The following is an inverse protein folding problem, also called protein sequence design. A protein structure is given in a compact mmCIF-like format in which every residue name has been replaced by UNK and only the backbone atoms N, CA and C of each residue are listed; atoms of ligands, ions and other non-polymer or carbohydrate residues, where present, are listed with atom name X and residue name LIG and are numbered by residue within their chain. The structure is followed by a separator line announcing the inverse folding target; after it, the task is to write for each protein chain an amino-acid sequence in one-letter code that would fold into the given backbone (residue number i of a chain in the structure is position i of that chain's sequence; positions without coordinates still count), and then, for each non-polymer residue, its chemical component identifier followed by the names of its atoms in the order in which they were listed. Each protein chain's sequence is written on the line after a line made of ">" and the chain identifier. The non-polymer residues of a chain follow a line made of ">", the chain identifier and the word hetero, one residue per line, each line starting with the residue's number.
data_IF_729044410235
#
_entry.id   IF_729044410235
#
_cell.length_a   1.000
_cell.length_b   1.000
_cell.length_c   1.000
_cell.angle_alpha   90.00
_cell.angle_beta   90.00
_cell.angle_gamma   90.00
#
_symmetry.space_group_name_H-M   'P 1'
#
loop_
_entity.id
_entity.type
_entity.pdbx_description
1 polymer ?
#
# COMPACT_ATOMS: atom_id res chain seq x y z
N UNK A 1 12.82 -35.87 -5.16
CA UNK A 1 11.21 -35.99 -4.37
C UNK A 1 11.40 -36.47 -3.08
N UNK A 2 12.00 -35.51 -2.32
CA UNK A 2 12.15 -36.15 -0.80
C UNK A 2 10.90 -36.00 -0.05
N UNK A 3 10.40 -37.61 0.52
CA UNK A 3 9.74 -37.23 1.45
C UNK A 3 9.38 -36.87 2.82
N UNK A 4 9.14 -35.39 2.54
CA UNK A 4 8.65 -35.08 3.99
C UNK A 4 8.25 -36.32 5.42
N UNK A 5 9.06 -36.12 6.14
CA UNK A 5 8.78 -36.96 7.42
C UNK A 5 7.00 -36.11 7.79
N UNK A 6 6.00 -37.11 8.09
CA UNK A 6 4.94 -36.14 8.47
C UNK A 6 5.02 -35.72 10.02
N UNK A 7 4.87 -34.55 10.09
CA UNK A 7 4.89 -33.56 11.10
C UNK A 7 3.41 -33.19 12.09
N UNK A 8 3.05 -34.25 13.08
CA UNK A 8 2.28 -33.75 13.95
C UNK A 8 1.79 -32.03 14.27
N UNK A 9 2.95 -31.27 14.55
CA UNK A 9 2.63 -30.19 14.86
C UNK A 9 2.36 -29.36 13.72
N UNK A 10 2.81 -29.43 12.37
CA UNK A 10 2.48 -28.66 11.27
C UNK A 10 1.11 -29.05 10.90
N UNK A 11 0.55 -30.43 11.17
CA UNK A 11 -1.23 -30.71 10.78
C UNK A 11 -1.62 -30.21 11.38
N UNK A 12 -1.72 -29.76 12.83
CA UNK A 12 -2.51 -29.14 13.72
C UNK A 12 -2.63 -27.64 13.30
N UNK A 13 -1.50 -26.59 13.01
CA UNK A 13 -1.10 -25.45 13.03
C UNK A 13 -2.10 -25.73 11.28
N UNK A 14 -2.20 -26.23 10.05
CA UNK A 14 -2.97 -26.23 8.97
C UNK A 14 -3.92 -26.54 9.28
N UNK A 15 -4.70 -27.25 10.33
CA UNK A 15 -6.44 -26.98 10.76
C UNK A 15 -6.23 -26.22 11.35
N UNK A 16 -5.69 -25.64 12.53
CA UNK A 16 -6.19 -24.42 12.94
C UNK A 16 -6.55 -23.40 12.09
N UNK A 17 -5.17 -23.04 11.36
CA UNK A 17 -5.62 -22.25 9.93
C UNK A 17 -6.98 -22.67 9.38
N UNK A 18 -6.99 -23.54 8.89
CA UNK A 18 -8.44 -23.85 8.09
C UNK A 18 -9.13 -23.80 8.44
N UNK A 19 -9.51 -24.20 10.10
CA UNK A 19 -10.79 -23.74 10.62
C UNK A 19 -11.39 -22.15 11.21
N UNK A 20 -9.83 -22.00 11.35
CA UNK A 20 -9.90 -20.03 11.75
C UNK A 20 -10.63 -19.37 10.37
N UNK A 21 -9.65 -19.82 9.10
CA UNK A 21 -10.37 -19.52 8.29
C UNK A 21 -11.49 -19.47 7.58
N UNK A 22 -12.18 -20.69 7.73
CA UNK A 22 -13.48 -21.11 7.89
C UNK A 22 -14.24 -19.92 8.53
N UNK A 23 -14.26 -19.80 10.05
CA UNK A 23 -15.12 -19.26 11.15
C UNK A 23 -14.97 -17.59 10.41
N UNK A 24 -14.13 -16.89 10.33
CA UNK A 24 -13.79 -15.90 9.80
C UNK A 24 -13.94 -15.41 8.61
N UNK A 25 -14.11 -16.91 7.33
CA UNK A 25 -14.92 -15.96 6.05
C UNK A 25 -16.37 -16.69 6.54
N UNK A 26 -16.97 -16.95 6.87
CA UNK A 26 -18.25 -17.02 7.79
C UNK A 26 -18.80 -15.36 8.33
N UNK A 27 -17.96 -14.94 9.07
CA UNK A 27 -18.40 -13.95 9.55
C UNK A 27 -18.21 -12.67 8.98
N UNK A 28 -17.19 -13.13 7.91
CA UNK A 28 -16.66 -11.79 7.13
C UNK A 28 -16.28 -12.28 5.70
N UNK A 29 -16.96 -12.15 4.93
CA UNK A 29 -16.36 -13.01 3.01
C UNK A 29 -14.97 -12.44 2.76
N UNK A 30 -14.60 -11.36 2.96
CA UNK A 30 -13.59 -10.62 3.32
C UNK A 30 -11.74 -11.11 3.21
N UNK A 31 -12.39 -11.62 5.01
CA UNK A 31 -11.14 -12.30 5.30
C UNK A 31 -10.65 -13.81 4.97
N UNK A 32 -11.63 -13.85 4.00
CA UNK A 32 -11.41 -15.27 2.86
C UNK A 32 -9.61 -14.90 2.27
N UNK A 33 -9.66 -14.15 1.38
CA UNK A 33 -8.36 -13.51 1.04
C UNK A 33 -7.00 -13.55 1.69
N UNK A 34 -7.27 -13.43 3.46
CA UNK A 34 -5.92 -13.65 4.14
C UNK A 34 -6.05 -15.09 4.07
N UNK A 35 -7.12 -15.89 4.27
CA UNK A 35 -6.94 -17.05 4.59
C UNK A 35 -6.06 -17.50 3.05
N UNK A 36 -6.48 -17.18 2.05
CA UNK A 36 -5.92 -17.57 0.87
C UNK A 36 -4.23 -17.69 0.78
N UNK A 37 -3.27 -16.57 1.60
CA UNK A 37 -2.39 -16.33 1.84
C UNK A 37 -1.96 -17.05 3.02
N UNK A 38 -2.35 -17.19 3.93
CA UNK A 38 -2.07 -18.18 5.13
C UNK A 38 -2.01 -19.77 4.75
N UNK A 39 -2.87 -19.96 3.45
CA UNK A 39 -2.97 -21.48 2.72
C UNK A 39 -1.70 -21.14 2.18
N UNK A 40 -1.37 -20.55 1.63
CA UNK A 40 -0.33 -20.55 0.41
C UNK A 40 0.98 -20.37 1.17
N UNK A 41 1.08 -19.64 2.13
CA UNK A 41 2.41 -19.97 3.24
C UNK A 41 2.86 -21.61 3.70
N UNK A 42 1.68 -22.41 3.93
CA UNK A 42 1.71 -23.37 4.31
C UNK A 42 2.09 -24.71 3.26
N UNK A 43 1.48 -24.18 2.11
CA UNK A 43 1.91 -24.90 0.31
C UNK A 43 3.18 -24.32 0.60
N UNK A 44 4.01 -23.19 0.17
CA UNK A 44 5.06 -23.04 -0.05
C UNK A 44 6.09 -23.48 0.73
N UNK A 45 6.04 -23.26 2.38
CA UNK A 45 7.10 -23.72 3.06
C UNK A 45 7.24 -25.22 4.16
N UNK A 46 5.87 -25.84 3.90
CA UNK A 46 5.25 -27.07 4.31
C UNK A 46 4.98 -28.35 3.47
N UNK A 47 4.74 -27.83 2.53
CA UNK A 47 4.46 -28.48 0.82
C UNK A 47 2.45 -28.83 0.85
N UNK A 48 2.70 -29.68 -0.57
CA UNK A 48 1.44 -29.54 -1.05
C UNK A 48 0.25 -30.29 0.38
N UNK A 49 0.10 -30.79 0.45
CA UNK A 49 -0.21 -31.89 1.74
C UNK A 49 -0.95 -31.03 2.69
N UNK A 50 -0.28 -30.36 3.75
CA UNK A 50 -0.45 -29.87 4.80
C UNK A 50 -1.22 -28.49 3.96
N UNK A 51 -1.32 -27.60 2.81
CA UNK A 51 -2.01 -26.97 2.02
C UNK A 51 -3.12 -27.52 1.55
N UNK A 52 -3.37 -28.82 1.53
CA UNK A 52 -4.36 -29.51 1.27
C UNK A 52 -5.75 -29.44 2.01
N UNK A 53 -4.96 -29.73 3.35
CA UNK A 53 -6.02 -30.01 4.28
C UNK A 53 -6.39 -28.20 4.90
N UNK A 54 -5.25 -27.55 5.13
CA UNK A 54 -6.12 -26.23 5.76
C UNK A 54 -7.02 -25.65 4.77
N UNK A 55 -7.09 -25.98 3.54
CA UNK A 55 -7.60 -25.50 2.00
C UNK A 55 -8.92 -26.38 2.41
N UNK A 56 -9.37 -27.73 2.48
CA UNK A 56 -10.46 -28.60 2.70
C UNK A 56 -11.30 -28.00 4.16
N UNK A 57 -10.53 -27.70 5.08
CA UNK A 57 -11.17 -26.93 6.13
C UNK A 57 -11.57 -25.76 5.93
N UNK A 58 -10.99 -24.53 5.60
CA UNK A 58 -11.45 -23.43 5.13
C UNK A 58 -12.40 -23.50 4.60
N UNK A 59 -12.70 -24.30 2.65
CA UNK A 59 -13.77 -24.23 1.79
C UNK A 59 -14.90 -25.04 2.39
N UNK A 60 -14.40 -26.38 3.12
CA UNK A 60 -15.54 -27.07 3.57
C UNK A 60 -16.13 -26.47 5.04
N UNK A 61 -15.43 -25.92 5.71
CA UNK A 61 -15.95 -24.70 6.91
C UNK A 61 -16.29 -23.91 6.30
N UNK A 62 -16.39 -22.90 5.45
CA UNK A 62 -17.18 -21.84 4.98
C UNK A 62 -18.76 -21.62 4.53
N UNK A 63 -18.51 -23.22 3.74
CA UNK A 63 -19.63 -23.65 2.95
C UNK A 63 -20.69 -24.18 4.46
N UNK A 64 -20.10 -25.29 4.98
CA UNK A 64 -20.75 -25.50 6.44
C UNK A 64 -21.27 -24.40 7.14
N UNK A 65 -20.28 -23.33 7.27
CA UNK A 65 -20.54 -22.12 8.55
C UNK A 65 -22.12 -21.50 7.85
N UNK A 66 -22.36 -21.28 6.48
CA UNK A 66 -23.29 -20.54 6.47
C UNK A 66 -24.19 -21.49 5.65
N UNK A 67 -25.09 -22.13 6.38
CA UNK A 67 -26.07 -22.79 4.98
C UNK A 67 -27.08 -21.89 4.68
N UNK A 68 -27.82 -20.68 5.24
CA UNK A 68 -28.47 -20.02 4.87
C UNK A 68 -27.71 -19.42 3.05
N UNK A 69 -27.04 -19.51 2.71
CA UNK A 69 -26.37 -18.69 1.47
C UNK A 69 -25.81 -20.02 1.06
N UNK A 70 -25.84 -21.20 0.46
CA UNK A 70 -24.86 -22.83 0.28
C UNK A 70 -24.16 -22.16 -1.09
N UNK A 71 -24.56 -21.15 -2.36
CA UNK A 71 -24.29 -21.43 -3.01
C UNK A 71 -23.49 -20.32 -3.15
N UNK A 72 -23.70 -19.30 -2.60
CA UNK A 72 -22.34 -18.01 -2.83
C UNK A 72 -21.31 -18.32 -2.11
N UNK A 73 -21.13 -19.37 -1.11
CA UNK A 73 -20.37 -19.71 -0.43
C UNK A 73 -19.47 -20.70 -0.89
N UNK A 74 -20.01 -21.81 -1.84
CA UNK A 74 -19.77 -22.55 -2.30
C UNK A 74 -18.58 -21.74 -3.74
N UNK A 75 -19.47 -21.20 -4.45
CA UNK A 75 -18.72 -19.98 -5.82
C UNK A 75 -17.52 -19.34 -4.83
N UNK A 76 -17.03 -18.64 -3.66
CA UNK A 76 -16.12 -18.06 -3.13
C UNK A 76 -15.35 -19.28 -2.36
N UNK A 77 -15.55 -20.53 -2.45
CA UNK A 77 -15.17 -21.51 -1.87
C UNK A 77 -14.27 -22.38 -3.36
N UNK A 78 -15.10 -22.61 -3.96
CA UNK A 78 -14.76 -23.14 -5.05
C UNK A 78 -13.26 -21.91 -6.01
N UNK A 79 -13.37 -21.08 -6.06
CA UNK A 79 -12.17 -19.83 -6.60
C UNK A 79 -11.06 -19.50 -5.63
N UNK A 80 -11.54 -19.43 -3.97
CA UNK A 80 -10.30 -19.22 -3.25
C UNK A 80 -9.37 -20.84 -3.14
N UNK A 81 -9.80 -21.67 -3.61
CA UNK A 81 -9.56 -22.93 -3.55
C UNK A 81 -8.70 -23.19 -4.85
N UNK A 82 -8.99 -22.03 -5.97
CA UNK A 82 -8.08 -22.00 -7.04
C UNK A 82 -7.10 -21.34 -6.99
N UNK A 83 -7.45 -19.90 -6.30
CA UNK A 83 -6.71 -18.44 -6.41
C UNK A 83 -5.55 -19.14 -5.29
N UNK A 84 -5.73 -20.35 -4.29
CA UNK A 84 -4.65 -20.47 -3.41
C UNK A 84 -3.96 -21.45 -4.03
N UNK A 85 -4.58 -22.69 -5.28
CA UNK A 85 -3.65 -23.89 -5.52
C UNK A 85 -2.42 -22.76 -6.72
N UNK A 86 -3.07 -21.54 -7.73
CA UNK A 86 -2.23 -20.71 -7.94
C UNK A 86 -0.99 -20.40 -7.53
N UNK A 87 -1.86 -19.35 -6.41
CA UNK A 87 -0.74 -18.93 -5.48
C UNK A 87 0.85 -19.61 -5.13
N UNK A 88 0.30 -20.82 -4.36
CA UNK A 88 1.62 -21.91 -3.92
C UNK A 88 2.06 -22.14 -5.39
N UNK A 89 1.57 -22.56 -6.47
CA UNK A 89 2.46 -22.93 -7.17
C UNK A 89 3.05 -22.00 -8.25
N UNK A 90 2.49 -20.53 -8.36
CA UNK A 90 3.19 -19.00 -9.08
C UNK A 90 4.32 -18.99 -8.28
N UNK A 91 4.69 -19.14 -6.44
CA UNK A 91 5.08 -18.89 -6.03
C UNK A 91 6.39 -19.54 -5.85
N UNK A 92 6.07 -20.99 -5.55
CA UNK A 92 7.59 -22.06 -6.19
C UNK A 92 7.68 -22.20 -7.09
N UNK A 93 7.42 -21.96 -8.38
CA UNK A 93 8.16 -21.83 -10.01
C UNK A 93 8.78 -20.41 -9.89
N UNK A 94 8.42 -19.40 -8.94
CA UNK A 94 9.64 -18.07 -9.11
C UNK A 94 8.73 -17.13 -10.15
N UNK A 95 7.54 -17.48 -10.81
CA UNK A 95 6.50 -16.48 -11.38
C UNK A 95 6.80 -15.08 -11.00
N UNK A 96 6.84 -14.15 -12.57
CA UNK A 96 6.44 -12.42 -11.93
C UNK A 96 5.28 -12.19 -11.22
N UNK A 97 5.46 -11.78 -9.95
CA UNK A 97 4.34 -11.13 -9.16
C UNK A 97 3.04 -10.53 -9.81
N UNK A 98 3.47 -9.60 -11.01
CA UNK A 98 2.70 -8.78 -11.82
C UNK A 98 1.72 -9.97 -12.34
N UNK A 99 2.05 -10.94 -12.88
CA UNK A 99 0.89 -12.48 -13.22
C UNK A 99 0.37 -13.21 -11.88
N UNK A 100 1.06 -13.20 -10.89
CA UNK A 100 0.40 -13.39 -9.88
C UNK A 100 -0.88 -12.87 -9.54
N UNK A 101 -0.97 -11.24 -8.98
CA UNK A 101 -1.76 -10.21 -8.39
C UNK A 101 -3.07 -10.81 -9.76
N UNK A 102 -2.38 -10.37 -11.47
CA UNK A 102 -3.25 -10.54 -12.03
C UNK A 102 -4.33 -11.99 -12.59
N UNK A 103 -3.87 -12.68 -11.74
CA UNK A 103 -4.92 -13.95 -12.17
C UNK A 103 -5.84 -13.67 -10.86
N UNK A 104 -4.84 -13.65 -9.46
CA UNK A 104 -5.77 -13.38 -8.21
C UNK A 104 -6.57 -12.63 -8.42
N UNK A 105 -6.20 -11.51 -9.10
CA UNK A 105 -7.36 -10.34 -9.04
C UNK A 105 -8.59 -10.60 -10.15
N UNK A 106 -8.60 -11.17 -11.25
CA UNK A 106 -9.12 -12.27 -11.72
C UNK A 106 -9.97 -13.16 -11.38
N UNK A 107 -9.43 -14.16 -10.55
CA UNK A 107 -10.04 -15.28 -9.78
C UNK A 107 -10.76 -14.41 -8.70
N UNK A 108 -10.33 -13.37 -8.29
CA UNK A 108 -11.47 -13.24 -7.17
C UNK A 108 -12.21 -11.99 -7.30
N UNK A 109 -12.33 -11.80 -8.31
CA UNK A 109 -13.33 -10.67 -9.05
C UNK A 109 -14.46 -12.09 -9.63
N UNK A 110 -14.18 -12.63 -10.34
CA UNK A 110 -15.34 -13.92 -10.48
C UNK A 110 -15.74 -14.62 -9.91
N UNK A 111 -15.10 -15.00 -8.13
CA UNK A 111 -15.53 -15.23 -7.04
C UNK A 111 -16.92 -14.52 -6.14
N UNK A 112 -16.28 -12.86 -6.37
CA UNK A 112 -17.47 -12.09 -5.95
C UNK A 112 -18.74 -11.69 -6.80
N UNK A 113 -18.50 -12.05 -7.96
CA UNK A 113 -18.84 -12.12 -9.08
C UNK A 113 -20.06 -12.51 -8.80
N UNK A 114 -19.45 -14.12 -8.82
CA UNK A 114 -20.78 -15.34 -9.06
C UNK A 114 -21.27 -15.31 -7.67
N UNK A 115 -20.61 -15.12 -6.46
CA UNK A 115 -20.97 -15.17 -5.12
C UNK A 115 -21.70 -14.30 -4.99
N UNK A 116 -22.01 -12.88 -5.37
CA UNK A 116 -23.67 -11.84 -5.12
C UNK A 116 -24.39 -12.13 -6.97
N UNK A 117 -23.83 -12.32 -7.08
CA UNK A 117 -24.95 -12.49 -8.69
C UNK A 117 -25.62 -13.86 -9.07
N UNK A 118 -25.04 -15.35 -8.70
CA UNK A 118 -25.42 -16.55 -9.12
C UNK A 118 -26.50 -16.71 -8.27
N UNK A 119 -26.82 -16.20 -6.97
CA UNK A 119 -28.07 -16.71 -6.17
C UNK A 119 -29.21 -15.91 -6.67
N UNK A 120 -28.80 -15.10 -7.38
CA UNK A 120 -30.15 -13.95 -7.57
C UNK A 120 -30.44 -14.39 -9.13
N UNK A 121 -29.84 -14.73 -9.70
CA UNK A 121 -30.00 -14.95 -11.25
C UNK A 121 -30.93 -16.64 -10.56
N UNK A 122 -30.28 -17.05 -10.37
CA UNK A 122 -31.20 -18.81 -9.78
C UNK A 122 -32.54 -18.27 -9.38
N UNK A 123 -32.33 -17.53 -8.47
CA UNK A 123 -34.02 -17.04 -8.44
C UNK A 123 -34.78 -16.35 -9.26
N UNK A 124 -34.00 -16.10 -10.46
CA UNK A 124 -35.20 -15.44 -11.44
C UNK A 124 -35.23 -13.59 -11.29
N UNK A 125 -34.13 -13.23 -10.36
CA UNK A 125 -33.92 -12.04 -10.46
C UNK A 125 -32.92 -11.50 -11.02
N UNK A 126 -32.40 -9.85 -11.06
CA UNK A 126 -31.60 -9.23 -11.83
C UNK A 126 -30.43 -9.64 -11.07
N UNK A 127 -28.89 -9.38 -11.31
CA UNK A 127 -27.91 -9.87 -10.99
C UNK A 127 -27.68 -8.43 -10.01
N UNK A 128 -27.73 -8.40 -9.23
CA UNK A 128 -27.16 -7.72 -7.78
C UNK A 128 -28.77 -7.20 -7.05
N UNK A 129 -29.78 -7.64 -7.63
CA UNK A 129 -31.22 -7.44 -6.83
C UNK A 129 -31.40 -7.75 -5.69
N UNK A 130 -30.41 -8.95 -4.84
CA UNK A 130 -30.31 -8.50 -3.49
C UNK A 130 -29.23 -7.32 -2.47
N UNK A 131 -28.88 -6.99 -3.29
CA UNK A 131 -27.94 -6.24 -2.55
C UNK A 131 -28.65 -4.14 -2.86
N UNK A 132 -29.57 -4.25 -4.07
CA UNK A 132 -30.76 -3.47 -4.48
C UNK A 132 -31.67 -3.75 -3.01
N UNK A 133 -32.38 -4.68 -2.70
CA UNK A 133 -32.92 -5.21 -1.53
C UNK A 133 -32.23 -4.46 -0.37
N UNK A 134 -31.47 -5.10 -0.19
CA UNK A 134 -30.35 -4.62 1.42
C UNK A 134 -30.47 -3.28 1.51
N UNK A 135 -30.10 -2.33 0.84
CA UNK A 135 -29.94 -0.96 0.30
C UNK A 135 -31.28 -0.33 0.45
N UNK A 136 -32.74 -0.85 0.27
CA UNK A 136 -33.71 -0.42 0.37
C UNK A 136 -34.46 -0.51 1.60
N UNK A 137 -34.18 -2.30 2.55
CA UNK A 137 -34.58 -2.08 3.32
C UNK A 137 -33.81 -1.38 4.46
N UNK A 138 -32.51 -1.28 4.34
CA UNK A 138 -31.88 -0.31 4.88
C UNK A 138 -32.29 1.57 5.18
N UNK A 139 -33.13 1.76 4.00
CA UNK A 139 -33.35 3.33 3.87
C UNK A 139 -34.63 2.99 5.02
N UNK A 140 -35.21 2.10 4.65
CA UNK A 140 -36.31 1.92 5.71
C UNK A 140 -36.24 1.67 6.76
N UNK A 141 -35.22 1.38 7.51
CA UNK A 141 -34.47 0.83 8.93
C UNK A 141 -34.15 2.19 9.51
N UNK A 142 -33.16 2.70 8.54
CA UNK A 142 -32.28 4.34 9.85
C UNK A 142 -32.65 5.28 8.41
N UNK A 143 -33.52 5.55 7.85
CA UNK A 143 -33.54 7.11 7.00
C UNK A 143 -35.24 7.45 7.82
N UNK A 144 -34.28 8.22 8.90
CA UNK A 144 -34.97 9.23 9.65
C UNK A 144 -35.22 10.47 8.93
N UNK A 145 -35.40 10.74 7.88
CA UNK A 145 -36.06 11.85 7.13
C UNK A 145 -36.42 11.28 5.19
N UNK A 146 -37.12 12.08 5.21
CA UNK A 146 -37.55 11.68 3.83
C UNK A 146 -36.70 11.99 2.71
N UNK A 147 -35.91 12.83 2.84
CA UNK A 147 -34.46 12.98 1.97
C UNK A 147 -33.65 12.29 2.25
N UNK A 148 -33.66 11.56 2.97
CA UNK A 148 -32.33 10.69 3.43
C UNK A 148 -32.58 9.39 2.55
N UNK A 149 -33.97 8.65 2.89
CA UNK A 149 -34.67 7.44 1.99
C UNK A 149 -35.05 7.60 0.84
N UNK A 150 -35.22 9.06 0.51
CA UNK A 150 -34.61 9.37 -1.34
C UNK A 150 -33.41 9.32 -1.77
N UNK A 151 -32.51 9.91 -1.31
CA UNK A 151 -30.91 9.71 -1.63
C UNK A 151 -30.46 8.20 -1.07
N UNK A 152 -30.94 6.93 -0.21
CA UNK A 152 -30.60 5.51 -0.37
C UNK A 152 -31.13 4.67 -1.39
N UNK A 153 -32.59 5.10 -2.16
CA UNK A 153 -32.95 4.97 -3.04
C UNK A 153 -32.38 5.08 -4.16
N UNK A 154 -32.01 6.65 -4.40
CA UNK A 154 -31.40 6.85 -5.75
C UNK A 154 -30.10 5.80 -5.64
N UNK A 155 -29.33 6.04 -4.85
CA UNK A 155 -28.03 5.13 -4.97
C UNK A 155 -28.34 3.24 -4.97
N UNK A 156 -29.85 3.19 -4.79
CA UNK A 156 -30.21 1.62 -4.99
C UNK A 156 -30.61 1.33 -6.64
N UNK A 157 -30.81 2.13 -7.27
CA UNK A 157 -31.42 2.75 -8.80
C UNK A 157 -29.52 2.79 -9.55
N UNK A 158 -28.67 2.89 -8.56
CA UNK A 158 -27.40 3.37 -9.26
C UNK A 158 -26.62 2.09 -9.71
N UNK A 159 -26.64 1.30 -8.17
CA UNK A 159 -26.11 -0.64 -7.83
C UNK A 159 -25.69 -1.15 -8.88
N UNK A 160 -26.78 -1.25 -9.98
CA UNK A 160 -26.16 -1.75 -11.21
C UNK A 160 -25.28 -1.04 -12.01
N UNK A 161 -24.99 -0.10 -12.49
CA UNK A 161 -23.76 0.67 -13.46
C UNK A 161 -23.04 0.87 -12.61
N UNK A 162 -22.29 0.82 -11.43
CA UNK A 162 -21.17 1.26 -10.16
C UNK A 162 -20.84 -0.24 -9.51
N UNK A 163 -21.45 -1.23 -9.12
CA UNK A 163 -21.09 -2.08 -7.65
C UNK A 163 -20.51 -3.08 -9.33
N UNK A 164 -20.09 -3.46 -10.04
CA UNK A 164 -19.00 -3.90 -10.62
C UNK A 164 -17.60 -3.40 -10.65
N UNK A 165 -17.70 -1.38 -10.13
CA UNK A 165 -16.43 -1.33 -10.35
C UNK A 165 -16.01 -1.35 -9.05
N UNK A 166 -17.20 -0.92 -8.11
CA UNK A 166 -16.70 -1.55 -6.38
C UNK A 166 -15.88 -2.91 -6.35
N UNK A 167 -16.38 -3.95 -7.01
CA UNK A 167 -16.32 -5.64 -6.96
C UNK A 167 -14.56 -5.79 -8.17
N UNK A 168 -14.28 -4.67 -8.83
CA UNK A 168 -13.08 -4.56 -9.54
C UNK A 168 -11.65 -4.07 -8.21
N UNK A 169 -12.46 -2.87 -7.94
CA UNK A 169 -11.63 -2.14 -6.53
C UNK A 169 -11.55 -3.10 -5.68
N UNK A 170 -12.00 -4.08 -5.23
CA UNK A 170 -11.99 -4.84 -3.76
C UNK A 170 -11.11 -6.15 -4.73
N UNK A 171 -11.65 -6.33 -5.60
CA UNK A 171 -10.67 -7.68 -6.01
C UNK A 171 -9.28 -7.73 -6.50
N UNK A 172 -8.97 -6.24 -7.00
CA UNK A 172 -7.40 -5.63 -7.06
C UNK A 172 -6.89 -5.93 -5.39
N UNK A 173 -7.56 -4.59 -4.45
CA UNK A 173 -7.08 -4.69 -3.41
C UNK A 173 -6.75 -6.41 -3.10
N UNK A 174 -7.66 -7.13 -2.71
CA UNK A 174 -7.47 -8.23 -2.25
C UNK A 174 -6.23 -9.09 -3.30
N UNK A 175 -6.06 -9.31 -4.48
CA UNK A 175 -5.16 -10.19 -4.52
C UNK A 175 -3.38 -8.95 -4.52
N UNK A 176 -3.61 -7.99 -4.50
CA UNK A 176 -2.53 -7.21 -3.92
C UNK A 176 -1.86 -7.57 -2.32
N UNK A 177 -3.05 -7.47 -1.16
CA UNK A 177 -2.87 -7.72 -0.23
C UNK A 177 -2.66 -9.14 -0.17
N UNK A 178 -2.98 -10.41 -0.56
CA UNK A 178 -2.72 -12.12 -0.22
C UNK A 178 -1.57 -11.95 -0.93
N UNK A 179 -1.01 -11.43 -2.44
CA UNK A 179 0.79 -11.72 -2.81
C UNK A 179 1.51 -11.00 -1.62
N UNK A 180 1.27 -9.82 -0.91
CA UNK A 180 1.83 -9.00 -0.32
C UNK A 180 2.66 -10.19 0.91
N UNK A 181 0.81 -10.32 1.85
CA UNK A 181 1.10 -11.17 2.66
C UNK A 181 1.81 -12.31 2.79
N UNK A 182 1.26 -13.36 1.33
CA UNK A 182 1.95 -14.55 1.48
C UNK A 182 3.45 -14.29 1.12
N UNK A 183 3.80 -13.39 0.57
CA UNK A 183 5.71 -12.98 0.10
C UNK A 183 5.94 -12.69 1.76
N UNK A 184 5.27 -11.79 2.63
CA UNK A 184 5.89 -11.56 4.07
C UNK A 184 5.99 -12.73 5.00
N UNK A 185 5.15 -13.60 4.67
CA UNK A 185 5.03 -14.85 5.50
C UNK A 185 5.95 -16.02 5.11
N UNK A 186 6.30 -16.25 3.78
CA UNK A 186 7.15 -17.35 3.12
C UNK A 186 8.42 -16.83 3.50
N UNK A 187 8.80 -15.60 3.28
CA UNK A 187 9.78 -14.86 3.82
C UNK A 187 10.55 -14.95 5.03
N UNK A 188 9.30 -14.64 5.90
CA UNK A 188 9.98 -15.62 7.45
C UNK A 188 9.84 -16.50 7.68
N UNK A 189 9.24 -17.62 6.67
CA UNK A 189 9.39 -18.93 7.33
C UNK A 189 10.54 -19.43 6.24
N UNK A 190 11.51 -18.55 6.10
CA UNK A 190 12.77 -18.83 5.46
C UNK A 190 12.45 -19.23 3.85
N UNK A 191 11.60 -19.18 2.85
CA UNK A 191 11.40 -19.76 1.78
C UNK A 191 11.97 -18.79 0.60
N UNK A 192 12.56 -19.79 -0.26
CA UNK A 192 13.10 -18.94 -1.41
C UNK A 192 12.09 -18.25 -2.31
N UNK A 193 11.77 -17.04 -2.33
CA UNK A 193 10.87 -16.59 -3.24
C UNK A 193 11.74 -15.39 -4.36
N UNK A 194 11.24 -14.93 -5.04
CA UNK A 194 11.75 -14.06 -6.12
C UNK A 194 11.92 -12.97 -5.69
N UNK A 195 12.82 -12.02 -5.36
CA UNK A 195 12.79 -11.09 -5.21
C UNK A 195 11.58 -9.58 -5.96
N UNK A 196 10.95 -9.01 -4.84
CA UNK A 196 10.00 -7.98 -5.15
C UNK A 196 10.90 -6.47 -5.04
N UNK A 197 10.71 -5.96 -6.23
CA UNK A 197 11.24 -4.47 -6.39
C UNK A 197 10.33 -3.62 -4.62
N UNK A 198 11.03 -2.98 -4.41
CA UNK A 198 10.32 -1.70 -3.09
C UNK A 198 9.59 -1.39 -3.83
N UNK A 199 8.03 -0.80 -3.08
CA UNK A 199 7.02 -0.27 -3.41
C UNK A 199 7.50 1.08 -4.11
N UNK A 200 8.19 2.16 -3.38
CA UNK A 200 8.81 2.94 -4.13
C UNK A 200 9.26 2.85 -5.42
N UNK A 201 9.47 1.82 -6.03
CA UNK A 201 10.42 1.58 -6.89
C UNK A 201 9.22 1.22 -8.19
N UNK A 202 7.85 0.74 -7.76
CA UNK A 202 6.58 0.60 -8.86
C UNK A 202 6.19 1.56 -9.30
N UNK A 203 6.40 1.40 -10.69
CA UNK A 203 6.26 2.17 -11.86
C UNK A 203 5.23 1.22 -13.09
N UNK A 204 4.34 2.07 -13.17
CA UNK A 204 3.34 1.23 -14.50
C UNK A 204 3.90 1.79 -15.82
N UNK A 205 3.86 0.25 -16.70
CA UNK A 205 4.69 0.36 -18.16
C UNK A 205 4.46 1.09 -18.70
N UNK A 206 5.68 1.51 -19.66
CA UNK A 206 5.33 2.50 -20.34
C UNK A 206 4.52 2.50 -21.89
N UNK A 207 3.87 1.30 -22.19
CA UNK A 207 3.22 1.02 -23.17
C UNK A 207 1.57 1.19 -22.80
N UNK A 208 1.32 1.81 -21.03
CA UNK A 208 0.28 2.29 -20.88
C UNK A 208 0.44 3.87 -21.21
N UNK A 209 1.05 4.39 -21.18
CA UNK A 209 1.25 5.96 -22.02
C UNK A 209 0.56 5.60 -23.30
N UNK A 210 0.47 4.86 -24.24
CA UNK A 210 -0.12 4.63 -25.54
C UNK A 210 -1.43 4.01 -25.38
N UNK A 211 -1.66 2.80 -24.22
CA UNK A 211 -3.08 2.19 -23.97
C UNK A 211 -4.02 2.82 -23.49
N UNK A 212 -3.38 4.30 -22.84
CA UNK A 212 -4.75 4.83 -22.24
C UNK A 212 -5.51 6.16 -23.01
N UNK A 213 -4.45 7.06 -24.22
CA UNK A 213 -5.32 7.49 -24.95
C UNK A 213 -6.18 6.32 -26.01
N UNK A 214 -5.32 5.59 -26.28
CA UNK A 214 -6.53 4.34 -27.50
C UNK A 214 -7.93 4.40 -26.18
N UNK A 215 -7.42 3.81 -24.95
CA UNK A 215 -8.67 3.23 -24.24
C UNK A 215 -9.48 4.57 -24.35
N UNK A 216 -9.25 5.98 -24.39
CA UNK A 216 -10.36 6.77 -23.98
C UNK A 216 -10.73 7.30 -25.83
N UNK A 217 -10.11 7.17 -26.59
CA UNK A 217 -10.56 6.87 -27.84
C UNK A 217 -11.71 6.06 -28.09
N UNK A 218 -11.29 4.88 -27.68
CA UNK A 218 -12.28 3.01 -27.90
C UNK A 218 -13.66 4.38 -26.56
N UNK A 219 -13.76 4.93 -26.03
CA UNK A 219 -15.00 5.35 -25.34
C UNK A 219 -15.28 6.18 -25.54
N UNK A 220 -14.60 7.52 -26.30
CA UNK A 220 -15.21 8.77 -26.93
C UNK A 220 -16.34 7.56 -28.46
N UNK A 221 -15.25 6.85 -28.92
CA UNK A 221 -16.23 6.51 -30.13
C UNK A 221 -17.48 5.72 -29.64
N UNK A 222 -17.67 4.98 -28.60
CA UNK A 222 -18.84 3.98 -28.25
C UNK A 222 -20.09 5.18 -28.15
N UNK A 223 -19.24 6.28 -27.24
CA UNK A 223 -20.55 7.34 -26.76
C UNK A 223 -21.03 8.42 -27.98
N UNK A 224 -20.01 8.61 -28.96
CA UNK A 224 -20.55 9.04 -30.23
C UNK A 224 -21.58 7.75 -31.05
N UNK A 225 -21.54 6.35 -31.33
CA UNK A 225 -21.81 5.48 -31.87
C UNK A 225 -23.46 5.09 -31.36
N UNK A 226 -23.24 5.84 -30.14
CA UNK A 226 -24.59 5.51 -29.25
C UNK A 226 -24.56 4.04 -28.59
N UNK A 227 -23.80 3.82 -28.50
CA UNK A 227 -23.65 2.04 -27.64
C UNK A 227 -24.00 2.53 -26.05
N UNK A 228 -25.46 1.35 -26.04
CA UNK A 228 -26.44 1.47 -25.02
C UNK A 228 -25.40 1.34 -23.31
N UNK A 229 -24.29 0.26 -23.63
CA UNK A 229 -23.06 0.25 -22.38
C UNK A 229 -22.35 0.94 -22.54
N UNK A 230 -21.95 2.57 -23.15
CA UNK A 230 -20.83 3.39 -23.55
C UNK A 230 -20.48 3.34 -21.82
N UNK A 231 -21.73 3.86 -21.08
CA UNK A 231 -21.56 4.68 -19.45
C UNK A 231 -21.04 3.42 -18.52
N UNK A 232 -21.23 2.49 -18.82
CA UNK A 232 -20.95 1.12 -18.37
C UNK A 232 -19.42 1.00 -18.57
N UNK A 233 -18.84 1.06 -19.97
CA UNK A 233 -17.34 0.93 -19.97
C UNK A 233 -16.77 1.49 -19.83
N UNK A 234 -16.84 2.96 -19.47
CA UNK A 234 -16.68 4.20 -19.23
C UNK A 234 -15.98 3.90 -17.72
N UNK A 235 -17.17 3.89 -17.05
CA UNK A 235 -16.75 3.43 -15.32
C UNK A 235 -15.97 2.27 -15.39
N UNK A 236 -16.14 0.97 -15.95
CA UNK A 236 -15.10 0.01 -15.65
C UNK A 236 -13.74 0.39 -16.00
N UNK A 237 -13.47 0.86 -17.16
CA UNK A 237 -12.12 1.51 -17.30
C UNK A 237 -11.26 2.35 -15.99
N UNK A 238 -12.63 3.38 -15.69
CA UNK A 238 -11.53 4.36 -14.70
C UNK A 238 -11.95 3.44 -13.73
N UNK A 239 -12.39 2.55 -12.95
CA UNK A 239 -12.50 1.51 -11.93
C UNK A 239 -11.08 0.86 -12.28
N UNK A 240 -10.93 0.16 -12.73
CA UNK A 240 -9.76 -0.84 -13.65
C UNK A 240 -8.35 0.33 -13.06
N UNK A 241 -8.63 1.50 -13.57
CA UNK A 241 -7.14 1.63 -13.58
C UNK A 241 -6.88 3.29 -12.29
N UNK A 242 -8.19 3.49 -11.80
CA UNK A 242 -7.94 4.26 -10.45
C UNK A 242 -6.96 3.46 -8.92
N UNK A 243 -7.05 2.07 -8.74
CA UNK A 243 -6.19 1.62 -7.76
C UNK A 243 -4.67 1.35 -8.21
N UNK A 244 -4.53 1.36 -9.46
CA UNK A 244 -3.10 1.38 -10.76
C UNK A 244 -2.61 2.78 -10.52
N UNK A 245 -3.24 3.39 -10.74
CA UNK A 245 -2.80 4.99 -10.21
C UNK A 245 -2.63 5.19 -9.26
N UNK A 246 -3.63 5.11 -8.35
CA UNK A 246 -3.63 5.63 -6.59
C UNK A 246 -1.93 4.65 -6.05
N UNK A 247 -2.21 3.55 -6.86
CA UNK A 247 -0.52 2.99 -5.87
C UNK A 247 0.58 3.87 -6.60
N UNK A 248 0.83 3.65 -7.62
CA UNK A 248 1.75 4.50 -8.52
C UNK A 248 2.24 5.79 -7.87
N UNK A 249 0.99 6.90 -7.88
CA UNK A 249 1.09 7.73 -7.13
C UNK A 249 1.56 7.77 -5.88
N UNK A 250 0.98 7.37 -4.96
CA UNK A 250 1.97 6.94 -3.33
C UNK A 250 3.28 5.77 -3.31
N UNK A 251 3.28 4.95 -4.62
CA UNK A 251 4.70 4.83 -4.67
C UNK A 251 5.68 6.21 -5.61
N UNK A 252 5.19 7.35 -5.70
CA UNK A 252 6.10 7.95 -6.18
C UNK A 252 6.04 9.28 -5.31
N UNK A 253 4.86 9.40 -4.10
CA UNK A 253 4.91 10.38 -2.84
C UNK A 253 6.31 9.80 -2.01
N UNK A 254 6.41 8.58 -1.64
CA UNK A 254 7.17 7.85 -0.48
C UNK A 254 8.36 8.07 -1.37
N UNK A 255 8.76 7.67 -2.82
CA UNK A 255 9.85 8.64 -3.59
C UNK A 255 10.60 9.65 -3.10
N UNK A 256 9.66 10.76 -3.04
CA UNK A 256 9.99 12.14 -2.74
C UNK A 256 10.01 12.35 -1.39
N UNK A 257 9.30 11.24 -0.74
CA UNK A 257 9.60 11.62 0.62
C UNK A 257 10.97 11.45 1.49
N UNK A 258 11.20 10.02 1.24
CA UNK A 258 12.72 9.69 1.35
C UNK A 258 13.63 10.80 0.82
N UNK A 259 13.72 11.31 0.13
CA UNK A 259 14.76 12.46 -0.39
C UNK A 259 14.55 13.81 0.26
N UNK A 260 13.12 14.45 0.76
CA UNK A 260 13.40 15.41 1.30
C UNK A 260 13.26 15.29 2.34
N UNK A 261 13.09 14.41 3.35
CA UNK A 261 13.32 14.02 5.08
C UNK A 261 11.69 13.92 5.23
N UNK A 262 11.58 13.48 6.66
CA UNK A 262 10.46 13.15 7.74
C UNK A 262 9.49 14.35 7.52
N UNK A 263 9.30 15.71 7.62
CA UNK A 263 8.59 16.86 7.58
C UNK A 263 7.50 16.45 6.15
N UNK A 264 8.64 16.18 4.90
CA UNK A 264 7.34 16.41 3.80
C UNK A 264 6.68 15.01 3.97
N UNK A 265 6.83 13.81 4.33
CA UNK A 265 5.95 12.97 4.40
C UNK A 265 5.14 12.75 5.20
N UNK A 266 5.04 14.11 6.70
CA UNK A 266 3.69 14.11 7.03
C UNK A 266 2.91 15.35 6.09
N UNK A 267 3.53 16.37 5.94
CA UNK A 267 2.60 16.84 4.32
C UNK A 267 1.72 16.20 3.55
N UNK A 268 2.54 15.20 3.14
CA UNK A 268 1.63 14.11 2.52
C UNK A 268 0.57 14.04 2.99
N UNK A 269 0.92 12.90 4.25
CA UNK A 269 0.10 11.69 5.00
C UNK A 269 -0.91 12.68 5.08
N UNK A 270 -0.99 14.10 5.76
CA UNK A 270 -2.34 15.02 5.70
C UNK A 270 -2.78 15.32 4.15
N UNK A 271 -2.00 15.55 3.35
CA UNK A 271 -2.66 15.68 1.99
C UNK A 271 -3.34 14.50 1.67
N UNK A 272 -2.55 13.38 1.70
CA UNK A 272 -3.72 12.20 1.49
C UNK A 272 -4.72 11.93 2.79
N UNK A 273 -4.74 12.41 3.67
CA UNK A 273 -6.15 12.08 4.32
C UNK A 273 -7.28 13.30 3.95
N UNK A 274 -6.93 14.07 3.61
CA UNK A 274 -6.93 15.62 2.81
C UNK A 274 -7.56 15.39 1.62
N UNK A 275 -6.79 14.84 0.58
CA UNK A 275 -7.48 15.18 -0.96
C UNK A 275 -7.21 13.99 -1.28
N UNK A 276 -7.92 12.96 -1.02
CA UNK A 276 -8.62 11.62 -1.34
C UNK A 276 -7.87 10.65 -2.27
N UNK A 277 -8.57 9.83 -2.38
CA UNK A 277 -8.08 8.52 -3.50
C UNK A 277 -7.63 9.10 -5.12
N UNK A 278 -8.29 10.17 -5.46
CA UNK A 278 -8.27 11.22 -6.86
C UNK A 278 -6.90 11.57 -6.90
N UNK A 279 -6.25 12.29 -5.70
CA UNK A 279 -5.28 13.04 -5.94
C UNK A 279 -3.98 12.19 -6.30
N UNK A 280 -4.00 10.97 -5.42
CA UNK A 280 -3.25 9.70 -5.46
C UNK A 280 -2.89 9.52 -7.33
N UNK A 281 -4.23 9.11 -7.74
CA UNK A 281 -4.40 8.85 -8.61
C UNK A 281 -4.00 9.80 -9.66
N UNK A 282 -4.15 11.07 -10.02
CA UNK A 282 -3.90 12.18 -10.89
C UNK A 282 -2.32 11.99 -10.57
N UNK A 283 -1.64 11.95 -9.41
CA UNK A 283 -0.18 11.85 -9.08
C UNK A 283 0.17 10.69 -9.77
N UNK A 284 0.14 9.27 -9.94
CA UNK A 284 0.37 8.24 -10.78
C UNK A 284 0.18 8.12 -12.28
N UNK A 285 -0.85 9.12 -12.74
CA UNK A 285 -0.72 9.25 -14.00
C UNK A 285 0.25 10.28 -14.32
N UNK A 286 0.49 11.44 -13.42
CA UNK A 286 1.78 12.63 -13.51
C UNK A 286 3.08 11.53 -13.94
N UNK A 287 3.26 11.03 -12.83
CA UNK A 287 4.58 10.38 -13.17
C UNK A 287 4.80 9.71 -14.15
N UNK A 288 3.82 8.54 -14.13
CA UNK A 288 3.97 8.10 -15.82
C UNK A 288 3.62 8.71 -17.04
N UNK A 289 3.90 9.97 -17.25
CA UNK A 289 3.73 10.54 -17.99
C UNK A 289 5.05 11.17 -18.03
N UNK A 290 5.21 11.90 -16.75
CA UNK A 290 6.47 12.74 -16.98
C UNK A 290 7.29 11.93 -16.73
N UNK A 291 7.65 10.50 -16.63
CA UNK A 291 9.02 9.95 -16.29
C UNK A 291 9.84 10.33 -14.92
N UNK A 292 9.06 11.17 -13.97
CA UNK A 292 9.68 11.88 -12.71
C UNK A 292 11.03 11.03 -12.10
N UNK A 293 10.33 9.78 -11.59
CA UNK A 293 11.24 8.85 -11.13
C UNK A 293 12.37 8.08 -11.92
N UNK A 294 12.73 8.10 -13.05
CA UNK A 294 13.24 7.35 -13.77
C UNK A 294 14.28 8.46 -14.26
N UNK A 295 14.07 9.84 -14.28
CA UNK A 295 14.48 11.17 -14.61
C UNK A 295 15.57 10.90 -14.03
N UNK A 296 15.20 10.68 -12.30
CA UNK A 296 15.57 11.32 -11.41
C UNK A 296 16.87 10.34 -10.32
N UNK A 297 16.52 8.82 -10.73
CA UNK A 297 17.44 7.81 -11.03
C UNK A 297 18.26 7.69 -11.96
N UNK A 298 17.92 8.16 -13.02
CA UNK A 298 19.25 8.25 -13.91
C UNK A 298 19.83 9.83 -13.39
N UNK A 299 19.89 10.54 -13.02
CA UNK A 299 20.66 11.46 -12.61
C UNK A 299 21.30 11.15 -11.67
N UNK A 300 21.24 10.52 -10.15
CA UNK A 300 21.97 9.64 -9.07
C UNK A 300 22.45 8.61 -9.68
N UNK A 301 22.59 7.67 -10.82
CA UNK A 301 23.77 6.94 -11.44
C UNK A 301 24.49 8.08 -12.01
N UNK A 302 24.36 8.72 -12.66
CA UNK A 302 25.59 9.69 -13.21
C UNK A 302 26.00 10.48 -12.62
N UNK A 303 25.69 11.01 -11.35
CA UNK A 303 26.28 11.52 -10.56
C UNK A 303 27.17 10.55 -9.69
N UNK A 304 26.71 9.07 -9.22
CA UNK A 304 27.83 8.34 -8.66
C UNK A 304 28.67 7.80 -10.14
N UNK A 305 28.54 7.45 -10.94
CA UNK A 305 29.25 7.40 -11.73
C UNK A 305 30.48 8.22 -12.32
N UNK A 306 30.36 9.61 -11.75
CA UNK A 306 31.26 10.73 -12.30
C UNK A 306 32.04 10.92 -10.97
N UNK A 307 31.39 10.37 -9.61
CA UNK A 307 32.24 10.54 -8.13
C UNK A 307 33.28 9.16 -8.33
N UNK A 308 32.77 8.60 -8.96
CA UNK A 308 33.55 6.79 -9.06
C UNK A 308 34.68 7.29 -9.81
N UNK A 309 34.19 7.69 -11.18
CA UNK A 309 35.52 8.08 -12.41
C UNK A 309 36.50 9.64 -11.47
N UNK A 310 35.94 10.36 -11.02
CA UNK A 310 36.81 11.01 -10.41
C UNK A 310 37.72 10.77 -9.51
N UNK A 311 37.31 9.95 -8.49
CA UNK A 311 38.58 9.05 -7.64
C UNK A 311 39.81 8.13 -8.78
N UNK A 312 39.07 7.31 -9.09
CA UNK A 312 40.16 6.95 -10.24
C UNK A 312 40.94 7.55 -10.65
N UNK A 313 40.88 8.48 -11.15
CA UNK A 313 41.66 9.42 -12.24
C UNK A 313 42.00 10.83 -11.23
N UNK A 314 42.12 10.36 -10.05
CA UNK A 314 42.33 11.36 -8.93
C UNK A 314 42.15 12.76 -8.95
N UNK A 315 41.22 13.16 -9.65
CA UNK A 315 40.87 13.81 -9.91
C UNK A 315 40.11 15.16 -9.01
N UNK A 316 40.47 16.32 -8.76
CA UNK A 316 39.91 17.08 -7.57
C UNK A 316 38.43 17.97 -8.03
N UNK A 317 38.07 17.85 -9.02
CA UNK A 317 36.87 18.21 -9.72
C UNK A 317 35.48 17.02 -10.17
N UNK A 318 34.61 17.16 -9.57
CA UNK A 318 33.37 16.07 -10.26
C UNK A 318 32.62 16.64 -10.91
N UNK A 319 32.58 16.04 -12.45
CA UNK A 319 31.83 16.90 -13.30
C UNK A 319 31.02 15.50 -14.00
N UNK A 320 29.51 16.29 -14.27
CA UNK A 320 28.66 15.10 -15.10
C UNK A 320 28.32 15.39 -15.51
N UNK A 321 28.22 15.16 -17.39
CA UNK A 321 27.23 15.40 -18.53
C UNK A 321 25.62 14.70 -18.18
N UNK A 322 24.79 15.61 -18.31
CA UNK A 322 23.66 15.04 -17.46
C UNK A 322 22.66 14.84 -18.92
N UNK A 323 23.13 15.03 -19.89
CA UNK A 323 22.58 14.92 -21.73
C UNK A 323 21.50 15.98 -21.66
N UNK A 324 21.85 16.86 -20.77
CA UNK A 324 20.55 17.56 -21.19
C UNK A 324 20.79 18.80 -21.82
N UNK A 325 21.91 18.45 -23.30
CA UNK A 325 22.62 20.20 -23.67
C UNK A 325 22.98 21.24 -23.31
N UNK A 326 23.41 21.27 -21.77
CA UNK A 326 23.60 22.24 -21.47
C UNK A 326 25.71 21.76 -21.18
N UNK A 327 26.22 20.95 -21.51
CA UNK A 327 26.82 20.19 -21.19
C UNK A 327 27.83 19.87 -20.13
N UNK A 328 28.96 19.40 -19.33
CA UNK A 328 29.38 18.87 -18.76
C UNK A 328 29.07 19.69 -17.19
N UNK A 329 28.47 19.70 -16.11
CA UNK A 329 28.73 20.23 -15.09
C UNK A 329 29.37 19.75 -13.94
N UNK A 330 29.66 20.27 -13.19
CA UNK A 330 30.74 20.70 -11.89
C UNK A 330 29.66 20.17 -10.55
N UNK A 331 29.80 19.63 -9.92
CA UNK A 331 29.24 19.37 -9.06
C UNK A 331 30.12 18.85 -7.71
N UNK A 332 30.78 18.74 -7.75
CA UNK A 332 31.67 18.87 -6.66
C UNK A 332 32.98 18.95 -6.44
N UNK A 333 33.78 19.47 -5.94
CA UNK A 333 34.90 19.85 -5.79
C UNK A 333 35.59 19.04 -4.68
N UNK A 334 36.49 18.52 -4.73
CA UNK A 334 37.64 18.01 -3.65
C UNK A 334 38.72 18.93 -3.04
N UNK A 335 38.28 18.60 -1.61
CA UNK A 335 39.02 19.85 -1.15
C UNK A 335 40.10 19.04 -0.74
N UNK A 336 41.77 19.71 -1.70
CA UNK A 336 42.55 19.16 -0.69
C UNK A 336 43.26 18.88 0.79
N UNK A 337 43.31 18.08 1.16
CA UNK A 337 44.02 18.17 2.50
C UNK A 337 44.81 18.50 3.09
N UNK A 338 45.32 19.10 2.13
CA UNK A 338 47.03 19.61 2.21
C UNK A 338 47.47 21.18 2.75
N UNK A 339 45.89 22.19 2.64
CA UNK A 339 45.88 23.65 2.73
C UNK A 339 45.31 23.79 4.69
N UNK A 340 45.73 22.99 5.27
CA UNK A 340 45.31 23.12 7.03
C UNK A 340 46.25 23.18 7.84
N UNK A 341 47.93 22.78 7.08
CA UNK A 341 49.17 23.24 7.82
C UNK A 341 49.64 24.38 7.93
N UNK A 342 48.92 25.37 8.47
CA UNK A 342 49.24 26.75 9.01
C UNK A 342 48.96 27.39 10.22
N UNK A 343 48.74 26.21 11.04
CA UNK A 343 49.48 26.73 12.85
C UNK A 343 49.02 25.38 13.40
N UNK A 344 50.44 25.06 13.23
CA UNK A 344 51.17 24.26 14.44
C UNK A 344 52.54 24.85 14.73
N UNK A 345 52.75 25.69 15.37
CA UNK A 345 54.25 25.70 15.98
C UNK A 345 54.46 27.18 16.61
N UNK A 346 53.97 27.22 17.37
CA UNK A 346 54.55 27.99 18.70
C UNK A 346 54.96 27.52 19.96
N UNK A 347 55.77 26.53 20.18
CA UNK A 347 56.13 26.00 21.69
C UNK A 347 56.30 26.60 22.58
N UNK A 348 55.70 25.81 23.45
CA UNK A 348 56.31 26.30 25.39
C UNK A 348 55.92 25.35 26.20
N UNK A 349 56.77 24.58 26.23
CA UNK A 349 56.40 23.68 27.30
C UNK A 349 56.52 24.41 29.01
N UNK A 350 55.91 23.43 30.15
CA UNK A 350 56.52 23.54 31.47
C UNK A 350 55.41 22.55 31.95
N UNK A 351 55.87 21.21 32.69
CA UNK A 351 55.32 20.67 33.50
C UNK A 351 55.46 20.99 34.58
N UNK A 352 54.54 21.45 35.69
CA UNK A 352 54.88 20.95 37.31
C UNK A 352 53.65 20.72 38.15
N UNK A 353 52.86 19.97 38.72
CA UNK A 353 52.48 19.81 40.12
C UNK A 353 52.15 21.12 40.98
N UNK A 354 51.21 21.14 41.74
CA UNK A 354 51.24 20.90 43.34
C UNK A 354 50.06 21.48 43.73
N UNK A 355 49.02 20.56 43.78
CA UNK A 355 48.43 20.70 45.50
C UNK A 355 48.99 20.26 46.48
N UNK A 356 48.72 21.41 47.84
CA UNK A 356 47.53 20.91 49.03
C UNK A 356 46.95 22.14 49.71
N UNK A 357 46.19 21.61 50.50
CA UNK A 357 45.56 22.04 51.23
C UNK A 357 45.20 23.03 52.37
N UNK A 358 44.69 23.23 53.09
CA UNK A 358 43.81 24.01 54.07
C UNK A 358 43.01 25.27 53.74
N UNK A 359 41.57 25.86 53.95
CA UNK A 359 40.85 25.69 54.61
C UNK A 359 40.54 26.85 55.74
N UNK A 360 39.24 26.97 55.67
CA UNK A 360 38.30 27.29 56.69
C UNK A 360 37.04 27.40 56.16
N UNK A 361 35.54 27.19 57.02
CA UNK A 361 34.64 27.72 57.35
C UNK A 361 34.22 28.45 57.12
N UNK A 362 33.16 29.62 56.70
CA UNK A 362 32.00 29.39 57.29
C UNK A 362 30.85 29.37 56.58
N UNK A 363 29.29 29.07 57.06
CA UNK A 363 27.98 28.73 56.45
C UNK A 363 27.21 29.52 56.04
N UNK A 364 26.17 29.89 55.94
CA UNK A 364 25.06 30.89 55.03
C UNK A 364 24.02 31.80 55.97
N UNK A 365 24.04 32.71 56.22
CA UNK A 365 22.50 33.17 56.80
C UNK A 365 21.53 34.07 55.80
N UNK A 366 20.46 34.26 55.48
CA UNK A 366 19.00 34.59 55.14
C UNK A 366 18.87 35.81 56.11
N UNK A 367 17.63 36.91 55.04
CA UNK A 367 16.89 37.64 55.67
C UNK A 367 17.43 39.03 55.76
N UNK A 368 16.74 40.21 55.36
CA UNK A 368 15.30 40.50 55.22
C UNK A 368 14.88 41.61 54.71
N UNK A 369 14.14 42.06 53.91
CA UNK A 369 12.95 42.91 53.85
C UNK A 369 13.59 44.34 53.58
N UNK A 370 12.39 45.21 53.17
CA UNK A 370 11.71 46.37 53.34
C UNK A 370 12.09 47.57 52.25
N UNK A 371 11.02 48.23 51.23
CA UNK A 371 10.30 49.24 51.32
C UNK A 371 9.20 49.28 50.64
N UNK A 372 7.95 49.41 50.89
CA UNK A 372 6.92 50.18 50.21
C UNK A 372 6.98 50.93 49.00
N UNK A 373 5.35 50.99 48.39
CA UNK A 373 4.55 51.83 48.54
C UNK A 373 3.85 51.71 47.29
N UNK A 374 2.32 51.54 47.57
CA UNK A 374 1.10 52.04 47.14
C UNK A 374 0.86 53.08 46.33
N UNK A 375 -0.05 53.02 44.98
CA UNK A 375 -0.37 54.01 43.96
C UNK A 375 -2.13 53.50 43.40
N UNK A 376 -3.00 53.40 43.85
CA UNK A 376 -4.44 53.78 43.02
C UNK A 376 -4.46 53.53 41.58
N UNK A 377 -5.25 52.61 41.09
CA UNK A 377 -6.40 53.17 40.51
C UNK A 377 -7.29 52.08 39.91
N UNK A 378 -8.25 52.02 40.17
CA UNK A 378 -9.98 51.99 39.57
C UNK A 378 -10.04 51.74 38.07
N UNK A 379 -10.99 51.00 37.64
CA UNK A 379 -12.24 50.82 37.55
C UNK A 379 -13.42 49.45 36.68
N UNK A 380 -14.21 48.90 37.36
CA UNK A 380 -15.19 48.86 36.98
C UNK A 380 -15.35 47.81 36.01
N UNK A 381 -16.15 46.66 35.82
CA UNK A 381 -16.91 45.58 35.03
C UNK A 381 -17.18 44.98 33.95
N UNK A 382 -17.80 43.97 33.51
CA UNK A 382 -19.00 42.98 34.44
C UNK A 382 -19.39 42.09 33.50
N UNK A 383 -19.61 41.13 33.87
CA UNK A 383 -20.39 39.94 33.33
C UNK A 383 -20.89 39.98 31.86
N UNK A 384 -21.02 39.04 31.10
CA UNK A 384 -21.93 38.07 30.81
C UNK A 384 -21.18 36.97 30.18
#
# INVERSE_FOLDING_TARGET
>A
MTKEAFSFKRFIFALLIGLGGAVAGAFLPGMLVAAVALVAYIGVCWGYSYAAIALVFTAGGAVLGNLSEPVSMAALGALSVGASVFLIAGLKRKWPYRSIVFVLALASLAAMYLSIGLPQVIAGKEPYAGVVESLKSFAELYGDSAVLREEIAGMADTVPLVFYGILINFAEAAAFFTVILAKLLCTAGKAELRPMARFREWQLPSSLKIGLPVLAVGIVIMFIARFAGASTMLYTVAYMLLPLFGATGLGCMLFVAERRGKGFLTVIAILMTVMAPFFTALLGVFDLYSGLRKRMQRMDRLVKEAFERAEKENRNTVTVDFGDGRGPQVIAVRKNRVDDAFFDDRSGEEQEKNEPENGTDEGPDNGEDNNDSFGDNDNGGGEA
#
